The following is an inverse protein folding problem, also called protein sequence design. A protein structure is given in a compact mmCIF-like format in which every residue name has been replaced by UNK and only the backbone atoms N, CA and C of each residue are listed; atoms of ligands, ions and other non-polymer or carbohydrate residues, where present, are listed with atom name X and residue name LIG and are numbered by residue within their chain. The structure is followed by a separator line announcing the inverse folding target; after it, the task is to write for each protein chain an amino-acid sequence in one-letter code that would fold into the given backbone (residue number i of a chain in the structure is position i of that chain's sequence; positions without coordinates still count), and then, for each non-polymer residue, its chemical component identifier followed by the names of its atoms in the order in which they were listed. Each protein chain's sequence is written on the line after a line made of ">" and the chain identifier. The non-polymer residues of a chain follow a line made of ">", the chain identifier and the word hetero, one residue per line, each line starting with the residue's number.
data_IF_111056605979
#
_entry.id   IF_111056605979
#
_cell.length_a   1.000
_cell.length_b   1.000
_cell.length_c   1.000
_cell.angle_alpha   90.00
_cell.angle_beta   90.00
_cell.angle_gamma   90.00
#
_symmetry.space_group_name_H-M   'P 1'
#
loop_
_entity.id
_entity.type
_entity.pdbx_description
1 polymer ?
#
# COMPACT_ATOMS: atom_id res chain seq x y z
N UNK A 1 -5.80 7.87 -16.96
CA UNK A 1 -4.60 7.92 -16.24
C UNK A 1 -4.95 9.78 -15.54
N UNK A 2 -4.17 10.05 -14.61
CA UNK A 2 -4.29 11.43 -14.09
C UNK A 2 -2.61 11.65 -14.33
N UNK A 3 -2.73 12.91 -14.52
CA UNK A 3 -1.00 13.50 -15.18
C UNK A 3 -0.13 13.21 -14.07
N UNK A 4 -0.44 12.51 -12.90
CA UNK A 4 0.85 12.31 -11.50
C UNK A 4 1.81 11.67 -12.04
N UNK A 5 2.34 10.94 -13.05
CA UNK A 5 3.38 10.23 -13.53
C UNK A 5 4.29 11.20 -14.24
N UNK A 6 3.49 12.08 -14.79
CA UNK A 6 3.97 12.73 -15.77
C UNK A 6 4.70 14.00 -15.39
N UNK A 7 3.74 14.98 -14.57
CA UNK A 7 3.71 16.05 -13.23
C UNK A 7 5.01 15.40 -12.55
N UNK A 8 5.41 14.40 -12.07
CA UNK A 8 5.95 14.17 -10.92
C UNK A 8 7.33 13.70 -11.63
N UNK A 9 7.59 13.03 -12.82
CA UNK A 9 8.86 12.93 -13.46
C UNK A 9 9.41 14.01 -14.22
N UNK A 10 8.47 15.35 -14.13
CA UNK A 10 8.72 16.77 -15.05
C UNK A 10 9.77 17.65 -13.84
N UNK A 11 9.44 17.57 -12.64
CA UNK A 11 10.01 17.75 -11.46
C UNK A 11 11.06 17.30 -10.65
N UNK A 12 11.71 16.54 -11.36
CA UNK A 12 13.04 15.28 -11.10
C UNK A 12 14.37 16.20 -12.29
N UNK A 13 15.33 15.81 -11.85
CA UNK A 13 16.32 15.97 -12.20
C UNK A 13 17.14 14.55 -12.86
N UNK A 14 17.94 14.64 -14.06
CA UNK A 14 18.77 13.58 -14.53
C UNK A 14 17.43 12.53 -15.04
N UNK A 15 16.43 12.48 -14.88
CA UNK A 15 15.66 11.64 -15.78
C UNK A 15 15.72 11.54 -16.65
N UNK A 16 15.58 10.23 -17.40
CA UNK A 16 15.59 10.16 -18.94
C UNK A 16 14.64 9.52 -19.00
N UNK A 17 13.55 9.14 -18.29
CA UNK A 17 11.39 8.76 -18.47
C UNK A 17 11.19 9.84 -18.49
N UNK A 18 10.44 10.24 -19.46
CA UNK A 18 9.50 11.44 -19.29
C UNK A 18 7.66 11.01 -19.32
N UNK A 19 7.48 9.84 -20.09
CA UNK A 19 6.23 9.59 -19.50
C UNK A 19 6.04 7.42 -19.49
N UNK A 20 4.55 7.38 -19.63
CA UNK A 20 4.59 5.88 -18.94
C UNK A 20 4.73 5.17 -19.88
N UNK A 21 4.39 5.34 -21.10
CA UNK A 21 5.16 4.57 -22.38
C UNK A 21 6.78 4.53 -22.71
N UNK A 22 7.46 5.56 -22.30
CA UNK A 22 8.53 5.40 -22.23
C UNK A 22 8.96 4.73 -21.03
N UNK A 23 8.31 4.71 -19.87
CA UNK A 23 9.13 3.22 -19.00
C UNK A 23 8.72 2.34 -19.91
N UNK A 24 7.24 1.84 -20.24
CA UNK A 24 6.90 0.44 -20.34
C UNK A 24 7.95 0.35 -21.60
N UNK A 25 8.30 0.79 -22.48
CA UNK A 25 9.33 0.92 -23.65
C UNK A 25 10.71 0.46 -23.08
N UNK A 26 11.00 1.34 -22.11
CA UNK A 26 12.29 0.97 -21.67
C UNK A 26 12.13 -0.41 -21.19
N UNK A 27 10.93 -0.79 -19.81
CA UNK A 27 11.16 -2.23 -19.39
C UNK A 27 11.12 -3.40 -20.61
N UNK A 28 10.71 -2.94 -21.93
CA UNK A 28 10.69 -4.05 -22.54
C UNK A 28 11.94 -4.28 -23.48
N UNK A 29 12.73 -3.21 -23.27
CA UNK A 29 14.03 -3.20 -23.77
C UNK A 29 14.91 -3.71 -22.74
N UNK A 30 14.89 -4.14 -21.86
CA UNK A 30 15.77 -4.65 -20.58
C UNK A 30 15.17 -5.17 -19.72
N UNK A 31 14.47 -6.22 -19.79
CA UNK A 31 13.48 -7.12 -19.18
C UNK A 31 14.31 -7.58 -18.07
N UNK A 32 15.60 -7.60 -17.77
CA UNK A 32 16.69 -8.33 -17.20
C UNK A 32 16.78 -6.70 -15.67
N UNK A 33 16.21 -5.79 -16.09
CA UNK A 33 16.68 -4.57 -15.06
C UNK A 33 15.20 -4.35 -14.60
N UNK A 34 13.71 -4.42 -15.20
CA UNK A 34 13.03 -4.10 -15.29
C UNK A 34 12.37 -5.32 -14.77
N UNK A 35 11.80 -6.44 -15.10
CA UNK A 35 10.90 -7.49 -13.99
C UNK A 35 11.47 -9.13 -14.25
N UNK A 36 11.07 -9.55 -13.20
CA UNK A 36 11.74 -10.99 -13.13
C UNK A 36 10.54 -11.88 -14.56
N UNK A 37 10.41 -12.75 -14.91
CA UNK A 37 9.60 -13.76 -15.64
C UNK A 37 8.13 -14.08 -14.83
N UNK A 38 8.17 -13.67 -14.07
CA UNK A 38 7.02 -14.13 -13.09
C UNK A 38 6.04 -12.31 -12.74
N UNK A 39 6.82 -11.42 -12.73
CA UNK A 39 6.26 -10.18 -12.29
C UNK A 39 5.11 -9.70 -13.24
N UNK A 40 3.66 -9.63 -12.49
CA UNK A 40 2.42 -8.50 -13.39
C UNK A 40 3.23 -7.13 -13.75
N UNK A 41 3.86 -6.91 -12.89
CA UNK A 41 4.01 -5.51 -12.83
C UNK A 41 3.71 -4.63 -13.97
N UNK A 42 4.18 -4.64 -14.93
CA UNK A 42 3.86 -4.39 -16.81
C UNK A 42 3.12 -4.15 -17.10
N UNK A 43 1.78 -5.10 -16.93
CA UNK A 43 0.37 -5.25 -17.30
C UNK A 43 -0.32 -4.01 -16.36
N UNK A 44 -0.24 -3.52 -15.59
CA UNK A 44 -0.97 -2.71 -14.60
C UNK A 44 -0.16 -1.50 -15.38
N UNK A 45 1.01 -1.19 -15.58
CA UNK A 45 1.15 -0.04 -16.92
C UNK A 45 0.44 0.08 -17.94
N UNK A 46 0.70 -1.09 -18.61
CA UNK A 46 0.49 -1.34 -20.31
C UNK A 46 -1.52 -0.94 -19.91
N UNK A 47 -2.29 -1.89 -18.66
CA UNK A 47 -3.35 -1.55 -18.42
C UNK A 47 -3.56 0.42 -18.46
N UNK A 48 -3.05 0.84 -17.65
CA UNK A 48 -3.35 2.59 -17.41
C UNK A 48 -2.84 3.49 -18.31
N UNK A 49 -1.85 2.79 -19.93
CA UNK A 49 -1.84 3.57 -21.08
C UNK A 49 -3.29 2.92 -22.01
N UNK A 50 -3.71 2.11 -21.67
CA UNK A 50 -5.19 1.45 -22.53
C UNK A 50 -5.98 1.71 -22.08
N UNK A 51 -6.55 2.79 -20.94
CA UNK A 51 -7.25 2.95 -20.34
C UNK A 51 -8.22 4.23 -20.99
N UNK A 52 -9.71 3.94 -21.45
CA UNK A 52 -10.45 4.38 -22.19
C UNK A 52 -11.54 5.51 -21.48
N UNK A 53 -11.40 5.85 -20.39
CA UNK A 53 -12.51 6.60 -19.38
C UNK A 53 -11.82 7.58 -19.82
N UNK A 54 -13.36 8.70 -19.84
CA UNK A 54 -13.19 10.10 -19.95
C UNK A 54 -13.23 10.49 -18.57
N UNK A 55 -12.98 11.74 -18.37
CA UNK A 55 -12.82 12.96 -17.78
C UNK A 55 -14.04 12.60 -16.53
N UNK A 56 -15.15 12.88 -17.45
CA UNK A 56 -16.43 12.33 -16.73
C UNK A 56 -16.84 11.05 -16.26
N UNK A 57 -16.92 10.14 -17.02
CA UNK A 57 -16.67 8.70 -16.30
C UNK A 57 -15.89 8.32 -15.60
N UNK A 58 -14.29 9.07 -15.31
CA UNK A 58 -13.59 8.93 -14.24
C UNK A 58 -14.20 9.75 -13.09
N UNK A 59 -14.81 10.88 -13.31
CA UNK A 59 -15.40 12.08 -11.81
C UNK A 59 -16.07 11.09 -11.13
N UNK A 60 -17.16 10.68 -12.10
CA UNK A 60 -18.51 9.72 -11.96
C UNK A 60 -17.88 8.42 -11.06
N UNK A 61 -17.31 7.68 -11.68
CA UNK A 61 -17.16 6.55 -10.52
C UNK A 61 -15.99 7.00 -9.50
N UNK A 62 -15.65 7.86 -9.28
CA UNK A 62 -14.69 8.28 -8.12
C UNK A 62 -15.89 8.55 -6.96
N UNK A 63 -16.84 9.69 -7.59
CA UNK A 63 -17.78 10.18 -6.53
C UNK A 63 -18.47 8.77 -6.37
N UNK A 64 -18.83 7.99 -6.99
CA UNK A 64 -19.64 6.85 -6.60
C UNK A 64 -18.71 6.03 -5.22
N UNK A 65 -17.99 5.93 -5.54
CA UNK A 65 -16.67 4.92 -4.77
C UNK A 65 -16.72 5.92 -3.47
N UNK A 66 -16.45 7.07 -3.21
CA UNK A 66 -16.01 7.34 -2.17
C UNK A 66 -17.49 7.69 -1.00
N UNK A 67 -18.61 7.88 -1.88
CA UNK A 67 -19.68 7.65 -1.27
C UNK A 67 -20.59 6.37 -0.42
N UNK A 68 -19.60 5.49 -1.49
CA UNK A 68 -19.95 3.81 -0.87
C UNK A 68 -18.35 3.45 0.08
N UNK A 69 -17.59 3.93 -0.04
CA UNK A 69 -16.71 3.53 0.81
C UNK A 69 -16.09 4.40 1.94
N UNK A 70 -16.50 5.37 2.01
CA UNK A 70 -16.46 6.42 3.24
C UNK A 70 -17.70 7.00 3.60
N UNK A 71 -18.54 7.53 2.74
CA UNK A 71 -19.35 7.75 3.97
C UNK A 71 -20.50 7.37 4.42
N UNK A 72 -20.56 5.68 3.50
CA UNK A 72 -21.64 5.21 3.67
C UNK A 72 -20.86 3.71 4.09
N UNK A 73 -19.63 3.68 4.35
CA UNK A 73 -18.62 3.02 5.10
C UNK A 73 -17.93 3.71 6.72
N UNK A 74 -16.92 4.17 6.24
CA UNK A 74 -16.18 4.51 7.60
C UNK A 74 -16.91 5.44 8.34
N UNK A 75 -17.22 6.27 7.61
CA UNK A 75 -18.22 7.36 8.49
C UNK A 75 -19.26 6.98 9.33
N UNK A 76 -19.82 6.44 8.48
CA UNK A 76 -21.28 6.35 8.69
C UNK A 76 -21.21 5.49 10.28
N UNK A 77 -20.54 4.03 9.92
CA UNK A 77 -19.46 2.90 11.24
C UNK A 77 -19.55 3.86 12.48
N UNK A 78 -18.32 4.79 12.18
CA UNK A 78 -17.80 5.22 13.45
C UNK A 78 -19.04 6.34 13.93
N UNK A 79 -19.87 6.86 13.31
CA UNK A 79 -20.59 7.63 13.94
C UNK A 79 -22.34 6.96 14.62
N UNK A 80 -22.58 6.26 13.80
CA UNK A 80 -23.76 5.28 14.32
C UNK A 80 -23.57 4.59 15.92
N UNK A 81 -22.44 4.20 16.20
CA UNK A 81 -21.41 3.13 16.65
C UNK A 81 -20.79 4.14 17.76
N UNK A 82 -20.78 5.65 17.80
CA UNK A 82 -19.90 6.32 18.15
C UNK A 82 -18.43 6.06 19.02
N UNK A 83 -17.94 5.50 17.66
CA UNK A 83 -16.67 4.63 18.17
C UNK A 83 -15.82 5.76 17.44
N UNK A 84 -14.41 5.62 18.31
CA UNK A 84 -12.86 6.43 18.73
C UNK A 84 -12.40 5.64 17.41
N UNK A 85 -12.30 4.77 16.97
CA UNK A 85 -11.41 4.22 15.69
C UNK A 85 -12.63 2.18 15.60
N UNK A 86 -11.88 2.24 14.00
CA UNK A 86 -12.19 0.50 13.76
C UNK A 86 -11.25 -0.54 13.95
N UNK A 87 -11.58 -1.49 14.46
CA UNK A 87 -10.62 -2.56 14.52
C UNK A 87 -10.58 -3.77 13.79
N UNK A 88 -9.69 -3.73 12.90
CA UNK A 88 -9.62 -5.56 12.01
C UNK A 88 -8.52 -6.09 12.25
N UNK A 89 -8.72 -7.08 11.08
CA UNK A 89 -7.31 -7.82 10.94
C UNK A 89 -5.92 -6.74 9.89
N UNK A 90 -4.84 -6.57 10.70
CA UNK A 90 -3.64 -5.56 9.89
C UNK A 90 -3.49 -5.94 8.31
N UNK A 91 -3.72 -7.41 7.69
CA UNK A 91 -3.84 -7.12 6.46
C UNK A 91 -5.40 -7.19 5.38
N UNK A 92 -6.04 -6.31 5.53
CA UNK A 92 -6.84 -6.49 5.00
C UNK A 92 -7.20 -5.22 3.80
N UNK A 93 -8.20 -5.13 2.77
CA UNK A 93 -8.35 -3.93 1.74
C UNK A 93 -8.59 -2.29 2.39
N UNK A 94 -8.94 -2.62 3.83
CA UNK A 94 -9.14 -1.36 4.27
C UNK A 94 -8.59 -0.45 4.44
N UNK A 95 -6.94 -0.64 4.17
CA UNK A 95 -6.03 0.25 4.07
C UNK A 95 -6.22 1.42 2.59
N UNK A 96 -6.79 0.67 1.85
CA UNK A 96 -7.28 1.43 0.44
C UNK A 96 -8.09 2.32 0.63
N UNK A 97 -9.29 2.18 1.70
CA UNK A 97 -10.54 3.01 1.65
C UNK A 97 -10.02 3.43 2.89
N UNK A 98 -9.47 3.38 3.76
CA UNK A 98 -9.10 4.40 5.07
C UNK A 98 -7.64 5.58 4.09
N UNK A 99 -7.53 5.39 2.97
CA UNK A 99 -6.57 6.24 2.35
C UNK A 99 -7.42 7.24 1.31
N UNK A 100 -8.19 7.01 0.86
CA UNK A 100 -9.95 7.16 0.41
C UNK A 100 -10.39 8.36 1.42
N UNK A 101 -10.55 7.69 2.32
CA UNK A 101 -11.09 8.65 3.39
C UNK A 101 -9.88 9.56 4.36
N UNK A 102 -8.57 9.57 3.60
CA UNK A 102 -7.57 9.93 4.28
C UNK A 102 -7.31 9.91 5.68
N UNK A 103 -8.39 9.03 6.24
CA UNK A 103 -8.30 8.39 7.60
C UNK A 103 -7.24 8.14 7.94
N UNK A 104 -6.54 8.20 9.17
CA UNK A 104 -5.06 7.75 10.47
C UNK A 104 -5.41 6.37 9.99
N UNK A 105 -4.26 5.39 10.00
CA UNK A 105 -4.51 4.04 9.90
C UNK A 105 -3.15 4.02 11.50
N UNK A 106 -3.47 3.03 12.01
CA UNK A 106 -2.07 2.28 12.54
C UNK A 106 -2.29 1.00 12.64
N UNK A 107 -1.31 0.44 12.97
CA UNK A 107 -1.20 -1.52 13.16
C UNK A 107 -0.48 -1.73 13.91
N UNK A 108 -0.39 -2.64 15.10
CA UNK A 108 0.16 -3.08 16.08
C UNK A 108 -0.21 -4.94 15.76
N UNK A 109 1.19 -5.18 16.26
CA UNK A 109 1.72 -6.77 16.19
C UNK A 109 0.61 -7.14 17.23
N UNK A 110 0.05 -8.15 16.93
CA UNK A 110 -1.00 -9.22 18.03
C UNK A 110 -0.21 -10.88 18.24
N UNK A 111 0.67 -11.24 17.17
CA UNK A 111 0.88 -12.36 17.38
C UNK A 111 2.26 -12.95 15.99
N UNK A 112 2.00 -14.00 15.83
CA UNK A 112 3.01 -14.47 14.82
C UNK A 112 2.10 -16.21 14.66
N UNK A 113 1.78 -16.63 13.55
CA UNK A 113 1.38 -17.53 12.76
C UNK A 113 2.27 -18.76 13.59
N UNK A 114 1.95 -19.92 12.99
CA UNK A 114 2.51 -21.50 13.69
C UNK A 114 4.24 -21.54 13.02
N UNK A 115 4.17 -20.90 11.48
CA UNK A 115 5.35 -20.78 10.37
C UNK A 115 6.14 -19.25 10.70
N UNK A 116 5.82 -18.93 11.65
CA UNK A 116 6.88 -17.65 12.28
C UNK A 116 5.96 -15.95 11.18
N UNK A 117 5.31 -16.19 10.52
CA UNK A 117 4.31 -15.45 10.08
C UNK A 117 3.58 -13.99 10.92
N UNK A 118 3.98 -13.09 11.55
CA UNK A 118 3.40 -12.23 11.95
C UNK A 118 2.21 -11.52 11.54
N UNK A 119 1.03 -11.30 12.25
CA UNK A 119 0.10 -10.92 12.33
C UNK A 119 -0.30 -9.63 13.37
N UNK A 120 -1.01 -8.37 12.91
CA UNK A 120 -1.68 -7.60 13.79
C UNK A 120 -2.97 -7.22 13.75
N UNK A 121 -3.53 -6.15 14.76
CA UNK A 121 -4.42 -5.38 14.30
C UNK A 121 -4.17 -4.14 13.62
N UNK A 122 -4.66 -4.14 12.72
CA UNK A 122 -5.38 -2.56 11.69
C UNK A 122 -5.61 -1.66 12.67
N UNK A 123 -5.99 -0.65 12.90
CA UNK A 123 -6.88 0.56 13.81
C UNK A 123 -6.90 1.62 12.65
N UNK A 124 -8.25 2.02 12.25
CA UNK A 124 -8.69 3.21 11.71
C UNK A 124 -9.63 4.47 12.62
N UNK A 125 -8.63 5.25 12.80
CA UNK A 125 -9.16 6.42 13.30
C UNK A 125 -10.10 7.22 11.91
N UNK A 126 -10.98 8.06 12.66
CA UNK A 126 -11.42 9.24 12.18
C UNK A 126 -10.00 10.13 11.35
N UNK A 127 -10.70 11.16 10.26
CA UNK A 127 -9.81 12.03 9.47
C UNK A 127 -9.65 12.81 10.95
N UNK A 128 -8.47 13.50 10.45
CA UNK A 128 -7.33 14.20 11.76
C UNK A 128 -7.92 13.65 13.65
N UNK A 129 -8.05 12.62 13.67
CA UNK A 129 -7.91 11.96 14.89
C UNK A 129 -6.65 11.15 15.31
N UNK A 130 -5.38 11.59 14.59
CA UNK A 130 -4.07 11.10 14.78
C UNK A 130 -3.90 10.67 16.41
N UNK A 131 -4.05 12.27 16.91
CA UNK A 131 -3.70 12.34 18.74
C UNK A 131 -4.47 10.37 18.97
N UNK A 132 -5.62 10.30 18.72
CA UNK A 132 -6.51 9.17 19.83
C UNK A 132 -6.18 7.83 19.13
N UNK A 133 -5.54 8.06 17.90
CA UNK A 133 -4.96 7.05 17.37
C UNK A 133 -3.80 6.63 18.11
N UNK A 134 -2.90 7.20 18.39
CA UNK A 134 -1.55 7.18 19.29
C UNK A 134 -2.40 6.69 20.28
N UNK A 135 -2.57 7.46 21.04
CA UNK A 135 -3.51 7.47 22.96
C UNK A 135 -3.95 5.65 22.14
N UNK A 136 -4.98 5.22 21.88
CA UNK A 136 -4.98 4.11 21.31
C UNK A 136 -4.21 2.82 21.17
N UNK A 137 -2.99 2.94 20.30
CA UNK A 137 -1.92 2.59 20.07
C UNK A 137 -0.96 2.14 21.39
N UNK A 138 -0.91 3.60 21.92
CA UNK A 138 0.17 3.76 23.27
C UNK A 138 -0.65 2.79 24.47
N UNK A 139 -1.79 2.72 24.39
CA UNK A 139 -2.95 1.93 25.74
C UNK A 139 -2.49 0.26 25.50
N UNK A 140 -2.48 0.06 23.87
CA UNK A 140 -2.10 -1.22 23.47
C UNK A 140 -1.10 -1.55 23.96
N UNK A 141 0.05 -0.87 23.78
CA UNK A 141 1.20 -1.21 23.84
C UNK A 141 1.85 -1.55 25.32
N UNK A 142 1.22 -0.94 26.55
CA UNK A 142 1.24 -0.51 27.69
C UNK A 142 0.53 -1.97 28.39
N UNK A 143 -0.73 -2.17 27.31
CA UNK A 143 -1.51 -3.36 28.01
C UNK A 143 -1.41 -5.11 27.78
N UNK A 144 -1.14 -5.30 26.20
CA UNK A 144 -0.36 -6.42 25.71
C UNK A 144 0.91 -6.86 25.82
N UNK A 145 1.48 -8.15 25.57
CA UNK A 145 3.03 -8.54 25.40
C UNK A 145 3.42 -8.01 24.82
N UNK A 146 4.85 -7.76 24.84
CA UNK A 146 5.59 -6.78 23.64
C UNK A 146 5.81 -8.18 22.38
N UNK A 147 6.21 -6.79 21.75
CA UNK A 147 6.35 -8.10 20.36
C UNK A 147 7.16 -8.91 20.00
N UNK A 148 6.90 -9.96 19.62
CA UNK A 148 8.05 -10.61 19.58
C UNK A 148 8.84 -10.91 18.39
N UNK A 149 10.44 -11.20 18.84
CA UNK A 149 11.25 -10.99 18.18
C UNK A 149 11.71 -11.77 17.23
N UNK A 150 11.80 -11.42 15.28
CA UNK A 150 11.62 -12.46 14.87
C UNK A 150 13.10 -13.27 14.62
N UNK A 151 12.93 -14.49 14.62
CA UNK A 151 14.14 -15.26 14.60
C UNK A 151 14.72 -15.54 13.16
N UNK A 152 16.27 -15.18 13.27
CA UNK A 152 17.04 -15.04 12.28
C UNK A 152 16.73 -16.14 11.08
N UNK A 153 15.87 -15.84 9.82
CA UNK A 153 15.93 -16.36 9.02
C UNK A 153 17.27 -16.72 8.27
N UNK A 154 17.54 -18.35 7.74
CA UNK A 154 18.24 -18.70 7.45
C UNK A 154 18.66 -18.36 5.67
N UNK A 155 19.76 -17.00 5.61
CA UNK A 155 19.91 -16.50 4.24
C UNK A 155 19.50 -17.52 3.23
N UNK A 156 19.52 -18.52 2.65
CA UNK A 156 19.27 -19.50 1.64
C UNK A 156 17.98 -19.44 0.69
N UNK A 157 17.30 -18.93 1.31
CA UNK A 157 16.16 -19.11 0.09
C UNK A 157 15.71 -17.57 -1.07
N UNK A 158 16.35 -16.64 -0.70
CA UNK A 158 16.53 -15.87 -1.77
C UNK A 158 17.48 -15.52 -2.79
N UNK A 159 18.66 -16.47 -2.60
CA UNK A 159 19.39 -16.33 -3.79
C UNK A 159 18.88 -17.00 -4.84
N UNK A 160 17.81 -17.68 -5.13
CA UNK A 160 17.18 -18.55 -5.85
C UNK A 160 16.32 -17.34 -6.33
N UNK A 161 15.87 -16.40 -5.97
CA UNK A 161 14.83 -15.22 -6.82
C UNK A 161 15.39 -14.47 -7.12
N UNK A 162 16.83 -13.73 -6.64
CA UNK A 162 17.77 -12.59 -6.85
C UNK A 162 18.43 -12.81 -7.58
N UNK A 163 18.35 -12.10 -9.26
CA UNK A 163 19.31 -12.09 -10.06
C UNK A 163 21.10 -12.32 -9.53
N UNK A 164 21.83 -13.06 -9.43
CA UNK A 164 23.18 -12.82 -8.81
C UNK A 164 24.10 -11.31 -9.00
N UNK A 165 23.87 -10.65 -10.08
CA UNK A 165 24.49 -9.54 -10.40
C UNK A 165 23.88 -8.21 -10.02
N UNK A 166 22.46 -7.86 -8.52
CA UNK A 166 22.39 -7.84 -7.86
C UNK A 166 23.19 -7.80 -6.40
N UNK A 167 23.41 -8.78 -6.18
CA UNK A 167 24.42 -8.81 -5.33
C UNK A 167 25.69 -9.33 -4.89
N UNK A 168 26.49 -8.58 -6.21
CA UNK A 168 27.84 -8.42 -6.25
C UNK A 168 28.44 -7.27 -5.61
N UNK A 169 27.72 -6.46 -4.97
CA UNK A 169 28.14 -5.30 -3.72
C UNK A 169 28.20 -5.24 -2.67
N UNK A 170 27.92 -6.74 -2.04
CA UNK A 170 27.81 -6.88 -0.24
C UNK A 170 28.36 -8.26 -0.22
N UNK A 171 29.92 -8.14 -0.78
CA UNK A 171 31.01 -8.92 -0.46
C UNK A 171 32.06 -8.43 -0.45
#
# INVERSE_FOLDING_TARGET
>A
MGPGFVKHVASLHGVQVKSLEELVNFNRHHPELSYAERNAAQRYLESAINQHLTEEEYRAALLEAKEIAIDNGIIETLNKYKLDALVLPAWTEMSIYAAWAQAPTGTVPLGKYRQGKPYGLGFVARRFDDGKLLQIMKLYESTFPPRLIPERMRWRRWERILPRKYLGKFS
#
